data_IF_245409384899
#
_entry.id   IF_245409384899
#
_cell.length_a   1.000
_cell.length_b   1.000
_cell.length_c   1.000
_cell.angle_alpha   90.00
_cell.angle_beta   90.00
_cell.angle_gamma   90.00
#
_symmetry.space_group_name_H-M   'P 1'
#
loop_
_entity.id
_entity.type
_entity.pdbx_description
1 polymer ?
#
# COMPACT_ATOMS: atom_id res chain seq x y z
N UNK A 1 -6.27 20.85 9.49
CA UNK A 1 -6.49 20.63 7.69
C UNK A 1 -4.66 20.79 7.20
N UNK A 2 -4.14 21.58 7.20
CA UNK A 2 -3.10 21.39 6.98
C UNK A 2 -2.61 20.17 6.72
N UNK A 3 -2.37 19.62 7.77
CA UNK A 3 -1.75 18.23 7.92
C UNK A 3 -2.37 16.85 6.84
N UNK A 4 -3.88 17.21 6.91
CA UNK A 4 -4.33 16.04 6.17
C UNK A 4 -3.93 16.86 4.41
N UNK A 5 -3.73 18.11 4.16
CA UNK A 5 -3.58 18.58 2.99
C UNK A 5 -2.09 17.71 2.34
N UNK A 6 -1.17 17.90 3.09
CA UNK A 6 0.07 17.54 3.23
C UNK A 6 0.19 16.07 3.28
N UNK A 7 0.02 15.47 4.07
CA UNK A 7 -0.79 14.09 3.98
C UNK A 7 -1.11 13.28 2.54
N UNK A 8 -2.03 13.93 1.80
CA UNK A 8 -3.02 13.89 0.76
C UNK A 8 -1.83 13.65 0.06
N UNK A 9 -1.37 14.81 -0.68
CA UNK A 9 -0.19 15.65 -1.43
C UNK A 9 1.11 14.29 -1.38
N UNK A 10 1.11 14.07 -0.40
CA UNK A 10 2.55 12.94 -0.55
C UNK A 10 1.93 11.86 -0.78
N UNK A 11 0.42 11.16 -0.20
CA UNK A 11 -0.20 10.14 -1.10
C UNK A 11 -0.36 9.98 -2.20
N UNK A 12 -0.71 11.21 -2.79
CA UNK A 12 -0.23 11.32 -4.71
C UNK A 12 1.06 11.27 -5.41
N UNK A 13 2.26 11.56 -4.36
CA UNK A 13 3.68 11.10 -5.20
C UNK A 13 3.85 9.48 -4.49
N UNK A 14 3.29 9.33 -3.69
CA UNK A 14 2.99 7.33 -2.87
C UNK A 14 2.45 6.43 -4.02
N UNK A 15 1.82 7.53 -5.43
CA UNK A 15 1.14 6.59 -6.78
C UNK A 15 2.78 6.34 -7.42
N UNK A 16 3.56 6.81 -7.51
CA UNK A 16 5.27 6.31 -8.16
C UNK A 16 5.06 4.79 -7.81
N UNK A 17 5.74 3.82 -9.03
CA UNK A 17 5.58 2.35 -8.45
C UNK A 17 7.08 2.53 -7.76
N UNK A 18 6.41 0.93 -6.38
CA UNK A 18 7.38 0.94 -5.87
C UNK A 18 7.84 1.79 -4.64
N UNK A 19 6.99 2.76 -4.04
CA UNK A 19 6.80 3.58 -3.28
C UNK A 19 5.93 2.74 -1.99
N UNK A 20 6.25 2.75 -0.84
CA UNK A 20 4.59 2.26 -0.48
C UNK A 20 4.02 3.57 0.44
N UNK A 21 2.57 2.98 -0.20
CA UNK A 21 1.59 3.95 0.27
C UNK A 21 1.25 4.37 1.88
N UNK A 22 1.19 3.22 2.20
CA UNK A 22 0.76 3.26 3.68
C UNK A 22 2.18 3.54 4.40
N UNK A 23 3.54 3.84 3.93
CA UNK A 23 5.05 3.97 4.44
C UNK A 23 4.89 5.27 4.08
N UNK A 24 4.55 6.02 3.29
CA UNK A 24 4.76 7.21 2.78
C UNK A 24 3.39 7.93 3.58
N UNK A 25 2.40 7.73 3.99
CA UNK A 25 1.14 8.49 4.48
C UNK A 25 1.77 8.59 5.84
N UNK A 26 1.86 7.30 6.48
CA UNK A 26 2.59 7.08 7.72
C UNK A 26 3.26 8.19 8.14
N UNK A 27 4.40 8.34 7.59
CA UNK A 27 5.72 9.24 7.81
C UNK A 27 4.90 10.89 7.66
N UNK A 28 4.25 10.85 6.88
CA UNK A 28 3.79 12.50 6.72
C UNK A 28 2.76 12.70 7.79
N UNK A 29 2.38 11.99 7.73
CA UNK A 29 1.37 12.21 8.74
C UNK A 29 2.16 12.46 10.59
N UNK A 30 3.49 11.52 11.14
CA UNK A 30 3.83 11.65 11.72
C UNK A 30 5.05 12.86 11.93
N UNK A 31 5.10 13.34 10.46
CA UNK A 31 6.33 14.72 10.31
C UNK A 31 4.90 16.10 10.34
N UNK A 32 3.99 15.67 10.01
CA UNK A 32 3.11 16.82 11.05
C UNK A 32 2.36 16.87 12.11
N UNK A 33 2.84 15.84 13.20
CA UNK A 33 3.07 16.23 14.41
C UNK A 33 1.71 14.73 14.81
N UNK A 34 0.88 14.43 13.86
CA UNK A 34 0.20 13.48 14.34
C UNK A 34 0.85 12.06 15.33
N UNK A 35 0.19 11.76 16.29
CA UNK A 35 0.68 11.03 17.43
C UNK A 35 0.81 9.15 16.26
N UNK A 36 1.60 7.72 16.43
CA UNK A 36 1.74 7.44 15.93
C UNK A 36 0.38 6.25 14.96
N UNK A 37 -0.39 6.28 16.51
CA UNK A 37 -1.57 5.06 16.84
C UNK A 37 -2.50 6.34 15.61
N UNK A 38 -2.48 7.29 15.82
CA UNK A 38 -3.67 7.84 14.88
C UNK A 38 -3.11 8.06 13.21
N UNK A 39 -1.82 8.36 13.36
CA UNK A 39 -1.42 8.16 11.31
C UNK A 39 -1.79 7.14 11.10
N UNK A 40 -1.28 5.55 11.81
CA UNK A 40 -1.63 4.88 11.16
C UNK A 40 -3.03 4.27 10.80
N UNK A 41 -4.19 4.87 11.84
CA UNK A 41 -5.57 4.63 11.24
C UNK A 41 -5.89 5.20 10.36
N UNK A 42 -5.51 6.65 10.53
CA UNK A 42 -5.71 7.72 9.06
C UNK A 42 -5.00 7.61 8.24
N UNK A 43 -3.57 6.64 7.47
CA UNK A 43 -3.47 6.21 6.36
C UNK A 43 -4.31 5.24 5.75
N UNK A 44 -4.39 4.35 6.13
CA UNK A 44 -5.80 3.04 6.50
C UNK A 44 -7.27 3.60 5.90
N UNK A 45 -7.43 4.41 6.53
CA UNK A 45 -8.99 5.29 6.16
C UNK A 45 -8.64 6.00 5.21
N UNK A 46 -7.81 6.74 4.58
CA UNK A 46 -7.61 7.34 3.38
C UNK A 46 -6.95 6.65 2.27
N UNK A 47 -6.86 5.51 2.07
CA UNK A 47 -6.27 4.76 1.35
C UNK A 47 -8.15 3.64 0.78
N UNK A 48 -9.04 3.72 1.67
CA UNK A 48 -10.18 3.40 0.82
C UNK A 48 -10.70 3.88 -0.66
N UNK A 49 -10.68 5.03 -0.66
CA UNK A 49 -10.93 5.60 -1.58
C UNK A 49 -10.50 5.88 -2.75
N UNK A 50 -8.64 5.49 -2.35
CA UNK A 50 -7.83 5.57 -3.68
C UNK A 50 -7.51 4.34 -4.10
N UNK A 51 -7.64 3.26 -3.04
CA UNK A 51 -7.67 1.96 -3.74
C UNK A 51 -8.72 1.37 -4.58
N UNK A 52 -10.74 1.84 -3.90
CA UNK A 52 -11.13 1.48 -4.33
C UNK A 52 -11.29 2.04 -5.82
N UNK A 53 -10.67 3.86 -5.91
CA UNK A 53 -10.64 4.42 -7.14
C UNK A 53 -10.04 3.76 -8.44
N UNK A 54 -8.59 2.86 -7.99
CA UNK A 54 -7.84 2.48 -8.64
C UNK A 54 -8.44 0.94 -9.32
N UNK A 55 -8.83 -0.08 -8.73
CA UNK A 55 -9.96 -0.49 -8.44
C UNK A 55 -10.91 -0.82 -10.00
N UNK A 56 -11.40 0.68 -9.52
CA UNK A 56 -12.70 1.10 -10.89
C UNK A 56 -11.98 1.21 -12.06
N UNK A 57 -10.84 1.90 -11.44
CA UNK A 57 -9.77 2.35 -13.43
C UNK A 57 -9.54 0.52 -13.78
N UNK A 58 -8.93 -0.30 -12.79
CA UNK A 58 -8.08 -1.24 -13.46
C UNK A 58 -9.70 -2.33 -13.83
N UNK A 59 -10.55 -2.46 -12.90
CA UNK A 59 -12.09 -3.07 -13.93
C UNK A 59 -12.09 -2.34 -15.32
N UNK A 60 -12.58 -1.59 -15.46
CA UNK A 60 -12.83 -0.99 -16.42
C UNK A 60 -12.23 -1.09 -17.84
N UNK A 61 -10.72 -1.15 -17.63
CA UNK A 61 -9.44 -1.17 -18.55
C UNK A 61 -9.94 -2.78 -18.84
N UNK A 62 -9.75 -3.71 -17.96
CA UNK A 62 -9.74 -5.25 -18.24
C UNK A 62 -11.14 -5.48 -19.09
N UNK A 63 -12.30 -4.88 -18.55
CA UNK A 63 -13.24 -5.56 -19.64
C UNK A 63 -12.83 -4.26 -20.70
N UNK A 64 -12.38 -3.49 -21.22
CA UNK A 64 -12.30 -3.02 -22.58
C UNK A 64 -10.95 -3.57 -23.21
N UNK A 65 -10.39 -4.46 -22.56
CA UNK A 65 -9.50 -5.21 -23.22
C UNK A 65 -10.15 -6.81 -23.35
N UNK A 66 -10.78 -6.74 -22.67
CA UNK A 66 -11.21 -8.29 -23.01
C UNK A 66 -10.86 -9.17 -21.55
N UNK A 67 -11.77 -9.79 -21.25
CA UNK A 67 -11.79 -10.62 -19.52
C UNK A 67 -11.41 -12.00 -20.22
N UNK A 68 -10.45 -12.76 -20.33
CA UNK A 68 -10.17 -13.96 -20.00
C UNK A 68 -11.15 -15.06 -19.12
N UNK A 69 -12.07 -15.35 -19.75
CA UNK A 69 -12.94 -15.94 -18.69
C UNK A 69 -12.38 -17.85 -18.26
N UNK A 70 -11.35 -17.69 -19.31
CA UNK A 70 -11.06 -19.30 -19.01
C UNK A 70 -10.16 -19.72 -17.78
N UNK A 71 -9.45 -18.13 -17.27
CA UNK A 71 -8.68 -18.18 -15.74
C UNK A 71 -9.30 -17.47 -14.82
N UNK A 72 -11.13 -17.97 -14.57
CA UNK A 72 -11.77 -17.06 -13.83
C UNK A 72 -11.67 -17.87 -12.30
N UNK A 73 -11.15 -19.31 -12.14
CA UNK A 73 -11.26 -20.13 -11.14
C UNK A 73 -9.72 -19.26 -10.40
N UNK A 74 -8.67 -18.83 -11.54
CA UNK A 74 -7.38 -18.69 -10.66
C UNK A 74 -7.78 -16.82 -10.18
N UNK A 75 -8.51 -16.43 -10.70
CA UNK A 75 -8.61 -14.89 -10.60
C UNK A 75 -9.55 -14.70 -8.88
N UNK A 76 -10.59 -15.58 -8.82
CA UNK A 76 -11.30 -16.43 -7.60
C UNK A 76 -10.37 -16.44 -6.43
N UNK A 77 -9.34 -17.57 -6.62
CA UNK A 77 -8.76 -17.58 -5.41
C UNK A 77 -7.32 -16.90 -5.29
N UNK A 78 -7.55 -15.96 -5.99
CA UNK A 78 -6.11 -15.26 -6.22
C UNK A 78 -7.05 -13.69 -4.80
N UNK A 79 -8.20 -13.74 -5.59
CA UNK A 79 -9.21 -12.76 -4.89
C UNK A 79 -8.99 -12.99 -3.04
N UNK A 80 -9.80 -14.48 -3.02
CA UNK A 80 -10.02 -14.82 -1.71
C UNK A 80 -8.39 -14.90 -0.76
N UNK A 81 -7.41 -15.39 -1.22
CA UNK A 81 -5.96 -15.55 -0.87
C UNK A 81 -5.29 -13.78 -0.83
N UNK A 82 -5.40 -12.66 -1.46
CA UNK A 82 -5.34 -11.54 -1.11
C UNK A 82 -5.94 -10.99 -0.16
N UNK A 83 -7.11 -11.67 -0.13
CA UNK A 83 -8.32 -10.91 1.44
C UNK A 83 -7.40 -11.62 2.61
N UNK A 84 -7.22 -13.02 2.57
CA UNK A 84 -6.70 -13.39 3.69
C UNK A 84 -5.15 -13.28 4.02
N UNK A 85 -4.78 -12.81 3.25
CA UNK A 85 -3.06 -12.42 3.46
C UNK A 85 -3.03 -10.54 3.90
N UNK A 86 -4.04 -10.28 2.77
CA UNK A 86 -4.51 -8.39 3.59
C UNK A 86 -4.81 -8.14 5.08
N UNK A 87 -5.36 -8.97 5.54
CA UNK A 87 -6.21 -9.09 6.82
C UNK A 87 -4.71 -9.29 7.57
N UNK A 88 -4.43 -10.58 7.68
CA UNK A 88 -2.73 -11.26 7.98
C UNK A 88 -1.98 -9.40 8.06
N UNK A 89 -1.55 -9.19 6.62
CA UNK A 89 -0.60 -8.13 6.81
C UNK A 89 -1.07 -6.69 7.40
N UNK A 90 -2.38 -6.37 7.42
CA UNK A 90 -2.57 -5.23 8.23
C UNK A 90 -2.62 -5.77 9.59
N UNK A 91 -2.13 -6.91 10.34
CA UNK A 91 -2.55 -6.99 11.70
C UNK A 91 -1.42 -6.90 12.16
N UNK A 92 -0.61 -7.43 11.26
CA UNK A 92 0.81 -7.42 10.83
C UNK A 92 1.58 -6.24 11.32
N UNK A 93 1.06 -4.98 10.50
CA UNK A 93 1.48 -3.88 10.39
C UNK A 93 1.44 -3.03 11.70
N UNK A 94 0.21 -2.88 12.01
CA UNK A 94 -0.50 -2.49 13.22
C UNK A 94 -0.07 -3.12 14.40
N UNK A 95 0.68 -4.01 14.62
CA UNK A 95 1.51 -5.05 15.77
C UNK A 95 3.48 -4.14 15.56
N UNK A 96 3.93 -4.03 13.92
CA UNK A 96 4.59 -3.54 14.03
C UNK A 96 4.85 -1.70 14.47
N UNK A 97 4.06 -1.00 14.12
CA UNK A 97 4.12 0.03 13.99
C UNK A 97 3.42 0.50 15.84
N UNK A 98 2.76 -0.40 16.39
CA UNK A 98 2.51 -0.44 17.73
C UNK A 98 3.79 -0.57 18.62
N UNK A 99 5.08 -1.14 18.61
CA UNK A 99 5.63 -1.31 18.88
C UNK A 99 7.43 -0.53 18.84
N UNK A 100 6.65 0.56 18.35
CA UNK A 100 7.73 1.58 17.85
C UNK A 100 9.11 1.46 16.90
N UNK A 101 8.81 0.49 16.49
CA UNK A 101 9.79 0.30 15.80
C UNK A 101 9.80 0.00 13.98
N UNK A 102 8.78 1.14 13.75
CA UNK A 102 8.60 1.35 12.37
C UNK A 102 9.67 1.64 11.32
N UNK A 103 10.83 2.52 12.12
CA UNK A 103 12.20 2.26 11.38
C UNK A 103 12.76 1.18 10.88
N UNK A 104 12.19 0.03 11.64
CA UNK A 104 13.17 -1.31 10.82
C UNK A 104 12.51 -1.91 9.79
N UNK A 105 10.93 -0.70 9.29
CA UNK A 105 10.09 -1.56 8.18
C UNK A 105 11.51 -0.65 7.20
N UNK A 106 11.85 0.20 7.20
CA UNK A 106 13.06 0.75 6.45
C UNK A 106 14.00 -0.02 5.89
N UNK A 107 14.46 -0.67 6.42
CA UNK A 107 15.58 -1.82 6.14
C UNK A 107 14.91 -2.19 5.65
N UNK A 108 13.74 -3.28 6.36
CA UNK A 108 13.33 -4.46 4.85
C UNK A 108 12.97 -4.11 3.45
N UNK A 109 12.60 -2.38 3.49
CA UNK A 109 12.00 -1.69 2.43
C UNK A 109 13.28 -1.68 1.05
N UNK A 110 14.34 -1.13 1.75
CA UNK A 110 15.96 -0.77 1.22
C UNK A 110 16.29 -2.14 0.95
N UNK A 111 16.33 -3.27 1.44
CA UNK A 111 16.58 -4.64 1.05
C UNK A 111 15.55 -4.98 -0.12
N UNK A 112 14.55 -5.16 -0.14
CA UNK A 112 13.82 -5.21 -1.35
C UNK A 112 13.44 -4.75 -2.33
N UNK A 113 14.04 -3.24 -2.08
CA UNK A 113 14.18 -2.50 -3.06
C UNK A 113 15.46 -2.60 -4.12
N UNK A 114 16.87 -3.28 -3.14
CA UNK A 114 18.11 -3.59 -3.96
C UNK A 114 17.92 -4.44 -4.33
N UNK A 115 17.58 -5.41 -3.72
CA UNK A 115 17.28 -6.86 -4.25
C UNK A 115 16.53 -6.67 -5.96
N UNK A 116 15.03 -6.16 -5.93
CA UNK A 116 14.79 -5.84 -7.01
C UNK A 116 15.47 -5.22 -8.13
N UNK A 117 16.47 -4.72 -7.87
CA UNK A 117 17.44 -3.51 -8.95
C UNK A 117 18.16 -4.81 -9.64
N UNK A 118 19.12 -5.75 -8.20
CA UNK A 118 19.62 -6.69 -8.84
C UNK A 118 18.42 -7.83 -9.46
N UNK A 119 17.53 -8.23 -9.65
CA UNK A 119 17.14 -8.86 -10.08
C UNK A 119 16.45 -8.62 -11.42
N UNK A 120 16.46 -6.99 -11.60
CA UNK A 120 15.54 -6.31 -13.01
C UNK A 120 17.27 -6.33 -13.84
N UNK A 121 18.48 -5.88 -13.19
CA UNK A 121 19.55 -5.96 -13.95
C UNK A 121 20.25 -7.21 -14.55
N UNK A 122 19.55 -8.87 -14.08
CA UNK A 122 19.79 -9.83 -14.28
C UNK A 122 18.99 -10.30 -15.24
N UNK A 123 17.99 -10.17 -15.17
CA UNK A 123 16.55 -10.92 -15.96
C UNK A 123 16.31 -9.98 -16.77
#
# INVERSE_FOLDING_TARGET
MLDAIIIGLCQAVATIPGLSRSGTTITAGLATGLRRDFAVKYSFLLSLPAVLGANILAFAKAIKNGIDWSCLPAYLVGTVVAILSGIASISLLKRIASKGKFGGFAYYCWVVGVLSIILTVIF
#
